data_IF_207443798009
#
_entry.id   IF_207443798009
#
_cell.length_a   1.000
_cell.length_b   1.000
_cell.length_c   1.000
_cell.angle_alpha   90.00
_cell.angle_beta   90.00
_cell.angle_gamma   90.00
#
_symmetry.space_group_name_H-M   'P 1'
#
loop_
_entity.id
_entity.type
_entity.pdbx_description
1 polymer ?
#
# COMPACT_ATOMS: atom_id res chain seq x y z
N UNK A 1 -4.33 -5.29 24.43
CA UNK A 1 -5.08 -4.26 23.58
C UNK A 1 -4.26 -3.19 23.51
N UNK A 2 -3.47 -2.80 24.47
CA UNK A 2 -2.34 -1.91 23.88
C UNK A 2 -1.35 -2.07 22.90
N UNK A 3 -0.77 -3.54 22.39
CA UNK A 3 0.06 -3.65 21.39
C UNK A 3 -0.87 -3.57 19.93
N UNK A 4 -2.19 -3.70 19.98
CA UNK A 4 -2.88 -3.74 18.73
C UNK A 4 -3.10 -1.91 18.15
N UNK A 5 -3.16 -1.44 19.41
CA UNK A 5 -3.32 0.31 18.59
C UNK A 5 -2.22 0.59 18.87
N UNK A 6 -0.78 0.73 18.90
CA UNK A 6 0.75 1.04 18.36
C UNK A 6 0.84 0.57 17.68
N UNK A 7 0.31 -0.80 16.84
CA UNK A 7 0.49 -0.97 15.26
C UNK A 7 -0.26 -0.48 14.59
N UNK A 8 -1.60 -0.58 15.13
CA UNK A 8 -2.74 0.45 14.27
C UNK A 8 -2.24 1.82 13.58
N UNK A 9 -1.83 2.52 14.82
CA UNK A 9 -1.09 4.12 14.59
C UNK A 9 0.04 3.81 13.75
N UNK A 10 0.98 3.31 13.73
CA UNK A 10 2.11 2.84 12.86
C UNK A 10 1.74 2.51 11.44
N UNK A 11 0.69 1.86 11.29
CA UNK A 11 0.00 1.65 9.49
C UNK A 11 -0.33 2.41 9.15
N UNK A 12 -1.44 3.53 9.83
CA UNK A 12 -1.68 5.15 9.11
C UNK A 12 -0.71 5.39 9.10
N UNK A 13 0.06 5.75 10.13
CA UNK A 13 1.67 6.73 9.85
C UNK A 13 2.28 6.04 8.31
N UNK A 14 2.21 5.18 8.30
CA UNK A 14 3.12 4.93 7.00
C UNK A 14 2.15 4.69 5.65
N UNK A 15 0.63 4.66 5.68
CA UNK A 15 -0.20 5.07 4.93
C UNK A 15 -0.03 6.49 4.55
N UNK A 16 0.12 7.51 5.73
CA UNK A 16 0.16 8.80 4.85
C UNK A 16 1.71 9.50 4.53
N UNK A 17 2.49 8.19 4.80
CA UNK A 17 3.91 8.75 4.19
C UNK A 17 3.94 8.90 2.93
N UNK A 18 3.18 7.18 2.69
CA UNK A 18 2.99 6.46 1.15
C UNK A 18 2.40 7.60 0.39
N UNK A 19 0.92 8.46 1.19
CA UNK A 19 0.21 9.09 0.10
C UNK A 19 1.26 10.33 -0.02
N UNK A 20 2.09 10.66 0.82
CA UNK A 20 2.62 11.59 0.67
C UNK A 20 3.90 11.58 -0.12
N UNK A 21 4.31 10.53 -0.09
CA UNK A 21 5.30 10.24 -1.62
C UNK A 21 4.67 10.01 -2.91
N UNK A 22 3.80 9.21 -2.95
CA UNK A 22 3.28 9.04 -4.23
C UNK A 22 2.45 10.51 -4.60
N UNK A 23 2.14 11.74 -4.06
CA UNK A 23 1.66 12.60 -4.31
C UNK A 23 2.82 13.56 -4.54
N UNK A 24 4.19 13.28 -4.16
CA UNK A 24 5.68 13.82 -4.97
C UNK A 24 5.70 13.36 -6.15
N UNK A 25 5.76 12.08 -6.38
CA UNK A 25 5.97 11.41 -7.67
C UNK A 25 4.72 11.39 -8.67
N UNK A 26 3.79 11.71 -8.51
CA UNK A 26 2.47 12.34 -9.54
C UNK A 26 3.06 14.06 -10.04
N UNK A 27 3.57 14.54 -8.70
CA UNK A 27 4.07 15.65 -9.11
C UNK A 27 5.51 16.06 -10.35
N UNK A 28 6.08 15.22 -10.22
CA UNK A 28 7.06 14.72 -11.10
C UNK A 28 6.80 14.30 -12.07
N UNK A 29 5.95 13.41 -12.13
CA UNK A 29 5.37 12.72 -13.31
C UNK A 29 5.11 13.56 -14.28
N UNK A 30 4.36 14.86 -13.95
CA UNK A 30 3.98 15.77 -14.85
C UNK A 30 5.19 16.52 -15.65
N UNK A 31 6.53 16.54 -15.35
CA UNK A 31 7.47 16.55 -16.14
C UNK A 31 7.95 15.76 -17.23
N UNK A 32 7.39 14.30 -16.92
CA UNK A 32 7.23 13.47 -18.89
C UNK A 32 6.37 13.86 -19.76
N UNK A 33 5.51 14.68 -19.12
CA UNK A 33 4.10 15.28 -20.51
C UNK A 33 3.01 14.55 -20.59
N UNK A 34 3.52 13.20 -19.91
CA UNK A 34 2.85 11.83 -20.70
C UNK A 34 1.67 11.27 -20.32
N UNK A 35 0.78 11.30 -20.31
CA UNK A 35 -0.63 10.87 -19.27
C UNK A 35 -0.55 9.25 -19.19
N UNK A 36 0.22 8.27 -19.71
CA UNK A 36 0.29 6.82 -19.62
C UNK A 36 1.47 6.80 -18.32
N UNK A 37 2.24 8.05 -18.11
CA UNK A 37 3.30 8.05 -17.09
C UNK A 37 2.40 8.28 -15.66
N UNK A 38 1.67 9.24 -15.84
CA UNK A 38 0.80 9.82 -14.66
C UNK A 38 -0.06 8.53 -14.08
N UNK A 39 -0.44 7.96 -15.20
CA UNK A 39 -1.68 7.24 -14.63
C UNK A 39 -0.96 5.83 -14.24
N UNK A 40 0.13 5.44 -14.77
CA UNK A 40 1.23 4.16 -14.60
C UNK A 40 0.84 4.62 -12.69
N UNK A 41 1.49 5.34 -12.41
CA UNK A 41 1.98 6.13 -11.00
C UNK A 41 0.49 6.24 -10.08
N UNK A 42 -0.37 6.98 -10.16
CA UNK A 42 -1.50 6.96 -9.65
C UNK A 42 -2.20 5.77 -9.69
N UNK A 43 -2.54 4.36 -10.53
CA UNK A 43 -2.83 3.62 -10.47
C UNK A 43 -2.38 2.85 -9.64
N UNK A 44 -0.66 2.31 -9.93
CA UNK A 44 0.15 1.78 -9.03
C UNK A 44 0.23 1.81 -7.57
N UNK A 45 0.23 3.32 -7.41
CA UNK A 45 0.21 4.11 -5.82
C UNK A 45 -1.12 3.17 -5.20
N UNK A 46 -2.43 3.51 -6.06
CA UNK A 46 -3.77 3.27 -5.70
C UNK A 46 -4.02 1.81 -5.29
N UNK A 47 -3.42 0.96 -6.25
CA UNK A 47 -3.61 -0.87 -5.35
C UNK A 47 -2.43 -0.85 -4.46
N UNK A 48 -1.62 -0.10 -4.80
CA UNK A 48 -0.45 -0.81 -3.22
C UNK A 48 -0.64 -0.05 -2.40
N UNK A 49 -1.92 1.15 -1.96
CA UNK A 49 -2.74 1.51 -0.56
C UNK A 49 -3.46 0.65 -0.49
N UNK A 50 -4.21 0.04 -1.30
CA UNK A 50 -5.32 -1.00 -1.12
C UNK A 50 -4.95 -2.42 -0.75
N UNK A 51 -4.05 -2.79 -1.03
CA UNK A 51 -2.97 -3.81 -0.94
C UNK A 51 -2.51 -3.79 0.64
N UNK A 52 -2.24 -3.16 0.71
CA UNK A 52 -1.74 -2.34 2.38
C UNK A 52 -2.92 -2.89 3.51
N UNK A 53 -4.06 -1.96 2.82
CA UNK A 53 -5.62 -1.75 4.13
C UNK A 53 -6.04 -3.43 3.81
N UNK A 54 -5.72 -4.15 2.87
CA UNK A 54 -6.27 -5.56 2.91
C UNK A 54 -5.36 -5.83 4.23
N UNK A 55 -4.11 -5.95 3.73
CA UNK A 55 -3.74 -6.95 4.78
C UNK A 55 -3.17 -6.68 6.18
N UNK A 56 -3.55 -5.60 6.40
CA UNK A 56 -3.97 -4.97 7.56
C UNK A 56 -4.84 -5.38 7.98
N UNK A 57 -5.85 -5.23 8.14
CA UNK A 57 -6.96 -6.59 7.61
C UNK A 57 -7.25 -7.65 8.28
N UNK A 58 -6.16 -8.10 7.51
CA UNK A 58 -6.35 -10.18 7.62
C UNK A 58 -4.80 -10.04 9.06
N UNK A 59 -3.96 -9.16 9.10
CA UNK A 59 -3.47 -9.33 10.21
C UNK A 59 -4.12 -8.92 11.49
N UNK A 60 -4.89 -7.89 11.46
CA UNK A 60 -5.80 -7.68 12.76
C UNK A 60 -7.15 -9.13 12.94
N UNK A 61 -7.57 -9.68 12.09
CA UNK A 61 -8.57 -11.15 12.01
C UNK A 61 -7.66 -11.74 12.53
N UNK A 62 -6.44 -12.57 12.26
CA UNK A 62 -5.39 -13.05 12.98
C UNK A 62 -5.09 -12.92 14.86
N UNK A 63 -5.01 -11.28 14.78
CA UNK A 63 -4.15 -11.31 16.15
C UNK A 63 -5.21 -11.12 17.09
N UNK A 64 -6.91 -10.69 17.09
CA UNK A 64 -7.84 -10.26 17.61
C UNK A 64 -8.72 -10.95 17.98
N UNK A 65 -9.33 -12.49 17.53
CA UNK A 65 -10.00 -13.67 17.31
C UNK A 65 -9.05 -14.74 17.90
N UNK A 66 -9.44 -15.21 18.64
CA UNK A 66 -9.01 -16.95 19.64
C UNK A 66 -8.96 -17.71 18.83
N UNK A 67 -10.23 -17.53 17.52
CA UNK A 67 -10.17 -18.74 16.36
C UNK A 67 -10.75 -17.88 15.22
N UNK A 68 -9.80 -17.35 14.59
CA UNK A 68 -9.70 -16.71 13.29
C UNK A 68 -10.42 -17.95 12.63
N UNK A 69 -11.42 -17.11 11.42
CA UNK A 69 -11.95 -17.84 10.38
C UNK A 69 -10.97 -18.51 9.48
N UNK A 70 -10.27 -19.19 9.04
CA UNK A 70 -9.60 -19.32 8.02
C UNK A 70 -10.29 -19.05 6.31
N UNK A 71 -11.41 -19.51 6.12
CA UNK A 71 -12.12 -19.28 5.43
C UNK A 71 -11.96 -17.31 5.00
N UNK A 72 -12.55 -16.44 5.65
CA UNK A 72 -12.68 -15.29 5.99
C UNK A 72 -11.33 -14.81 5.81
N UNK A 73 -10.01 -15.42 5.97
CA UNK A 73 -8.98 -14.44 5.43
C UNK A 73 -8.67 -15.03 4.33
N UNK A 74 -8.76 -16.58 3.87
CA UNK A 74 -8.50 -17.25 2.56
C UNK A 74 -9.51 -16.13 1.10
N UNK A 75 -10.56 -15.83 1.74
CA UNK A 75 -11.28 -15.37 0.70
C UNK A 75 -10.90 -13.81 0.40
N UNK A 76 -10.28 -13.24 1.88
CA UNK A 76 -9.76 -11.60 1.07
C UNK A 76 -8.45 -11.32 0.92
N UNK A 77 -7.66 -13.00 0.95
CA UNK A 77 -6.70 -13.04 0.26
C UNK A 77 -6.70 -13.18 -1.42
N UNK A 78 -7.66 -13.95 -1.75
CA UNK A 78 -7.70 -14.72 -3.43
C UNK A 78 -8.52 -13.32 -3.98
N UNK A 79 -9.45 -12.42 -3.00
CA UNK A 79 -9.57 -11.46 -3.84
C UNK A 79 -9.07 -10.48 -4.25
N UNK A 80 -8.42 -10.50 -3.09
CA UNK A 80 -6.57 -9.42 -3.26
C UNK A 80 -5.96 -9.84 -4.30
N UNK A 81 -5.48 -10.72 -4.54
CA UNK A 81 -4.76 -11.37 -5.60
C UNK A 81 -5.67 -11.12 -6.99
N UNK A 82 -6.72 -11.76 -6.76
CA UNK A 82 -7.41 -11.35 -8.07
C UNK A 82 -7.57 -9.94 -8.80
N UNK A 83 -7.60 -9.24 -7.99
CA UNK A 83 -7.91 -8.06 -7.80
C UNK A 83 -6.08 -7.07 -8.33
N UNK A 84 -5.44 -7.47 -7.91
CA UNK A 84 -3.91 -6.98 -8.16
C UNK A 84 -3.60 -7.96 -9.62
N UNK A 85 -3.66 -9.15 -9.56
CA UNK A 85 -3.52 -9.34 -11.22
C UNK A 85 -4.46 -9.31 -12.33
N UNK A 86 -5.44 -8.85 -12.27
CA UNK A 86 -6.26 -8.82 -13.02
C UNK A 86 -6.09 -7.41 -13.44
N UNK A 87 -6.04 -6.06 -12.29
CA UNK A 87 -5.43 -5.16 -13.10
C UNK A 87 -4.21 -5.13 -13.75
N UNK A 88 -2.95 -5.77 -13.36
CA UNK A 88 -1.64 -5.80 -14.09
C UNK A 88 -2.39 -6.26 -15.50
N UNK A 89 -3.16 -7.77 -15.61
CA UNK A 89 -3.36 -8.01 -16.93
C UNK A 89 -4.09 -7.10 -18.13
N UNK A 90 -5.64 -6.42 -17.07
CA UNK A 90 -6.21 -5.25 -18.18
C UNK A 90 -4.75 -3.66 -18.98
N UNK A 91 -3.60 -3.81 -17.64
CA UNK A 91 -3.05 -2.66 -17.70
C UNK A 91 -2.12 -2.97 -19.16
N UNK A 92 -1.43 -3.82 -19.05
CA UNK A 92 -0.40 -4.40 -20.08
C UNK A 92 -1.27 -4.98 -21.47
N UNK A 93 -2.32 -5.54 -21.41
CA UNK A 93 -3.06 -6.09 -22.59
C UNK A 93 -3.49 -4.69 -23.25
N UNK A 94 -3.84 -3.86 -22.80
CA UNK A 94 -4.76 -2.48 -23.24
C UNK A 94 -3.75 -1.47 -23.13
N UNK A 95 -2.06 -1.54 -23.06
CA UNK A 95 -1.03 -0.68 -23.21
C UNK A 95 -1.79 0.69 -22.33
N UNK A 96 -2.38 0.41 -21.55
CA UNK A 96 -3.24 2.02 -20.64
C UNK A 96 -2.06 2.89 -20.15
N UNK A 97 -1.25 2.04 -19.62
CA UNK A 97 0.03 2.69 -18.24
C UNK A 97 1.19 2.17 -18.68
N UNK A 98 2.09 3.18 -18.64
CA UNK A 98 3.43 3.36 -18.79
C UNK A 98 3.85 1.75 -17.80
N UNK A 99 4.35 0.77 -17.86
CA UNK A 99 4.45 -0.39 -16.93
C UNK A 99 5.05 0.08 -16.26
N UNK A 100 6.58 0.20 -16.10
CA UNK A 100 7.41 1.08 -15.28
C UNK A 100 6.79 2.24 -14.63
N UNK A 101 6.72 2.83 -15.07
CA UNK A 101 5.64 4.19 -13.86
C UNK A 101 4.41 3.36 -13.20
N UNK A 102 4.10 2.58 -13.12
CA UNK A 102 2.84 1.74 -12.18
C UNK A 102 3.97 0.92 -11.48
N UNK A 103 4.99 0.21 -11.47
CA UNK A 103 6.07 -0.29 -11.23
C UNK A 103 6.79 0.84 -10.19
N UNK A 104 6.99 1.87 -9.98
CA UNK A 104 7.36 3.27 -9.51
C UNK A 104 5.85 3.57 -8.53
N UNK A 105 5.07 3.53 -9.02
CA UNK A 105 4.04 3.80 -7.97
C UNK A 105 3.39 2.74 -7.14
N UNK A 106 3.73 1.59 -7.57
CA UNK A 106 3.22 0.20 -6.78
C UNK A 106 4.12 0.41 -5.43
N UNK A 107 5.30 0.61 -5.66
CA UNK A 107 6.58 0.28 -5.00
C UNK A 107 6.65 1.28 -4.19
N UNK A 108 5.96 2.43 -4.23
CA UNK A 108 6.30 3.49 -3.28
C UNK A 108 5.55 3.23 -1.34
N UNK A 109 4.66 2.35 -1.21
CA UNK A 109 4.54 1.63 0.13
C UNK A 109 5.98 0.82 0.73
N UNK A 110 6.43 0.06 -0.23
CA UNK A 110 7.89 -0.59 0.14
C UNK A 110 8.72 0.59 0.03
N UNK A 111 8.73 1.31 -0.35
CA UNK A 111 9.89 1.92 -0.18
C UNK A 111 9.89 2.95 1.41
N UNK A 112 7.96 3.23 1.51
CA UNK A 112 7.93 4.43 2.90
C UNK A 112 8.05 3.11 3.94
N UNK A 113 7.79 1.73 3.81
CA UNK A 113 8.21 0.57 4.94
C UNK A 113 9.68 0.32 4.94
N UNK A 114 10.21 0.51 3.86
CA UNK A 114 11.42 0.20 4.18
C UNK A 114 12.28 1.14 5.19
N UNK A 115 11.84 2.62 4.36
CA UNK A 115 12.07 3.75 5.28
C UNK A 115 11.98 3.84 6.72
N UNK A 116 10.67 3.31 7.39
CA UNK A 116 10.27 3.29 8.95
C UNK A 116 11.01 1.92 9.35
N UNK A 117 11.61 0.92 8.46
CA UNK A 117 12.37 -0.04 8.93
C UNK A 117 13.69 0.46 9.30
N UNK A 118 14.04 1.40 8.47
CA UNK A 118 15.80 1.93 8.92
C UNK A 118 15.98 3.13 10.24
N UNK A 119 14.70 4.06 9.63
CA UNK A 119 14.94 4.79 10.49
C UNK A 119 13.43 5.03 10.86
N UNK A 120 12.81 4.53 12.39
CA UNK A 120 11.94 4.26 12.80
C UNK A 120 11.24 5.54 13.36
N UNK A 121 10.59 5.96 13.21
CA UNK A 121 10.19 7.12 13.50
C UNK A 121 9.72 7.04 15.22
N UNK A 122 10.46 7.13 16.18
CA UNK A 122 9.94 6.89 17.76
C UNK A 122 9.02 8.23 17.28
N UNK A 123 7.49 8.14 17.78
CA UNK A 123 6.58 8.60 18.72
C UNK A 123 7.26 9.28 20.20
N UNK A 124 7.39 10.39 20.55
CA UNK A 124 8.23 11.12 21.55
C UNK A 124 7.47 9.99 22.90
N UNK A 125 8.23 9.73 23.73
CA UNK A 125 7.93 8.87 25.06
C UNK A 125 6.67 9.94 25.72
N UNK A 126 5.65 9.78 25.70
CA UNK A 126 4.70 10.11 26.19
C UNK A 126 4.92 10.00 27.75
N UNK A 127 5.91 10.66 28.60
CA UNK A 127 6.12 11.00 29.85
C UNK A 127 4.53 10.48 30.81
N UNK A 128 5.27 10.34 31.93
CA UNK A 128 4.67 9.31 33.05
C UNK A 128 3.52 10.49 33.48
#
# INVERSE_FOLDING_TARGET
MLLLNESKKRLVAIQKKTVAVLFFLLLLSLIYKSPKVSLGIAIGGCLSILNIGVLGRIIDILFSQEKPSKAVIVRQYVIKLIVLFGTIYLLVTYHLVNIIAFIVGFSAFLFVLLLEGLFPTREPPTGP
#
